data_IF_771129666731
#
_entry.id   IF_771129666731
#
_cell.length_a   1.000
_cell.length_b   1.000
_cell.length_c   1.000
_cell.angle_alpha   90.00
_cell.angle_beta   90.00
_cell.angle_gamma   90.00
#
_symmetry.space_group_name_H-M   'P 1'
#
loop_
_entity.id
_entity.type
_entity.pdbx_description
1 polymer ?
#
# COMPACT_ATOMS: atom_id res chain seq x y z
N UNK A 1 -0.92 -30.96 -5.39
CA UNK A 1 -1.70 -30.31 -5.17
C UNK A 1 -0.76 -28.53 -4.76
N UNK A 2 -1.46 -28.31 -6.41
CA UNK A 2 -0.84 -27.02 -6.49
C UNK A 2 -1.67 -25.89 -5.57
N UNK A 3 -1.42 -24.98 -4.43
CA UNK A 3 -2.14 -24.30 -3.70
C UNK A 3 -1.62 -23.15 -4.53
N UNK A 4 -2.97 -22.87 -4.72
CA UNK A 4 -3.10 -21.33 -5.09
C UNK A 4 -2.50 -20.90 -4.78
N UNK A 5 -1.38 -19.24 -5.60
CA UNK A 5 -0.48 -18.47 -5.09
C UNK A 5 -1.31 -17.83 -4.52
N UNK A 6 -0.82 -17.99 -3.13
CA UNK A 6 -1.09 -17.42 -1.99
C UNK A 6 -1.51 -15.39 -2.23
N UNK A 7 -2.11 -14.98 -2.71
CA UNK A 7 -2.02 -13.34 -2.67
C UNK A 7 -1.83 -12.75 -1.25
N UNK A 8 -0.99 -12.03 -1.50
CA UNK A 8 -0.60 -11.30 0.14
C UNK A 8 -1.63 -9.93 -0.35
N UNK A 9 -1.98 -9.47 1.14
CA UNK A 9 -3.32 -8.27 0.62
C UNK A 9 -2.54 -7.41 1.91
N UNK A 10 -1.90 -5.97 1.60
CA UNK A 10 -2.09 -5.05 2.27
C UNK A 10 -2.98 -4.63 2.49
N UNK A 11 -3.96 -4.42 3.61
CA UNK A 11 -5.01 -3.63 4.47
C UNK A 11 -4.54 -2.25 5.36
N UNK A 12 -3.41 -2.73 5.78
CA UNK A 12 -3.08 -1.56 6.95
C UNK A 12 -1.24 -0.93 6.43
N UNK A 13 -1.58 -0.02 6.10
CA UNK A 13 0.54 0.71 5.80
C UNK A 13 0.40 2.27 5.90
N UNK A 14 1.73 2.58 6.29
CA UNK A 14 1.87 3.92 6.76
C UNK A 14 3.37 3.92 5.79
N UNK A 15 3.34 5.25 5.25
CA UNK A 15 4.47 5.88 4.70
C UNK A 15 5.34 6.83 5.86
N UNK A 16 6.51 7.24 5.68
CA UNK A 16 7.13 7.91 6.60
C UNK A 16 6.33 9.28 6.77
N UNK A 17 6.01 9.75 5.21
CA UNK A 17 5.43 11.02 5.14
C UNK A 17 4.17 11.60 5.58
N UNK A 18 3.26 10.49 5.59
CA UNK A 18 1.87 10.57 6.09
C UNK A 18 1.42 10.48 7.32
N UNK A 19 2.54 9.70 8.41
CA UNK A 19 2.50 8.82 9.40
C UNK A 19 4.22 9.53 10.28
N UNK A 20 3.88 9.95 11.46
CA UNK A 20 5.47 10.07 11.94
C UNK A 20 5.82 8.39 12.76
N UNK A 21 4.89 7.23 12.69
CA UNK A 21 4.85 6.22 13.40
C UNK A 21 6.00 5.64 12.42
N UNK A 22 6.02 5.89 11.36
CA UNK A 22 6.60 4.43 10.03
C UNK A 22 7.97 5.26 10.07
N UNK A 23 8.85 4.24 9.80
CA UNK A 23 9.94 4.83 8.73
C UNK A 23 10.03 3.90 6.99
N UNK A 24 9.14 4.13 6.58
CA UNK A 24 8.72 3.19 5.78
C UNK A 24 8.55 4.62 4.27
N UNK A 25 9.17 4.82 3.42
CA UNK A 25 8.86 5.52 2.05
C UNK A 25 8.32 5.20 1.19
N UNK A 26 7.54 6.20 0.63
CA UNK A 26 6.28 5.62 -0.63
C UNK A 26 7.59 4.69 -1.86
N UNK A 27 8.93 4.78 -2.23
CA UNK A 27 9.68 4.03 -3.13
C UNK A 27 10.37 2.90 -2.05
N UNK A 28 10.08 2.89 -0.99
CA UNK A 28 10.55 1.13 -0.56
C UNK A 28 8.85 0.33 -0.54
N UNK A 29 8.27 1.08 0.12
CA UNK A 29 6.89 0.40 0.02
C UNK A 29 6.24 -0.34 -1.37
N UNK A 30 6.39 0.34 -2.00
CA UNK A 30 6.33 0.13 -3.58
C UNK A 30 7.09 -1.15 -4.12
N UNK A 31 7.99 -1.07 -3.86
CA UNK A 31 9.28 -2.52 -4.08
C UNK A 31 8.68 -3.44 -3.38
N UNK A 32 8.35 -2.80 -2.20
CA UNK A 32 8.05 -4.18 -1.49
C UNK A 32 6.75 -4.99 -1.66
N UNK A 33 5.80 -4.66 -2.01
CA UNK A 33 4.36 -4.78 -2.88
C UNK A 33 5.06 -5.69 -4.15
N UNK A 34 5.96 -5.17 -5.01
CA UNK A 34 6.56 -5.65 -5.80
C UNK A 34 7.04 -7.26 -5.58
N UNK A 35 7.80 -6.80 -4.56
CA UNK A 35 8.78 -8.42 -3.94
C UNK A 35 7.47 -9.47 -3.57
N UNK A 36 6.40 -9.15 -2.82
CA UNK A 36 5.78 -9.38 -2.16
C UNK A 36 4.26 -10.25 -2.57
N UNK A 37 4.32 -9.50 -4.23
CA UNK A 37 3.43 -9.81 -5.31
C UNK A 37 1.97 -9.58 -4.95
N UNK A 38 1.91 -8.45 -4.01
CA UNK A 38 0.90 -7.96 -3.40
C UNK A 38 -0.44 -7.66 -4.36
N UNK A 39 -1.29 -8.02 -4.37
CA UNK A 39 -2.88 -8.45 -5.42
C UNK A 39 -3.92 -7.06 -5.02
N UNK A 40 -3.83 -6.73 -3.58
CA UNK A 40 -4.92 -5.56 -3.56
C UNK A 40 -3.95 -5.38 -2.87
N UNK A 41 -3.56 -3.46 -2.43
CA UNK A 41 -2.73 -2.82 -1.61
C UNK A 41 -3.72 -1.68 -1.05
N UNK A 42 -3.57 -1.46 0.32
CA UNK A 42 -3.96 0.08 0.58
C UNK A 42 -2.84 1.09 0.98
N UNK A 43 -2.88 2.17 1.35
CA UNK A 43 -2.09 3.15 2.47
C UNK A 43 -3.34 3.68 2.93
N UNK A 44 -2.95 3.84 4.85
CA UNK A 44 -3.58 4.12 5.42
C UNK A 44 -3.24 4.79 6.84
N UNK A 45 -2.75 6.17 5.57
CA UNK A 45 -1.64 6.94 6.92
C UNK A 45 -2.73 8.05 7.45
N UNK A 46 -1.94 8.83 8.88
CA UNK A 46 -2.98 9.18 9.81
C UNK A 46 -3.42 10.57 9.25
N UNK A 47 -4.43 10.51 9.13
CA UNK A 47 -4.90 11.90 8.81
C UNK A 47 -4.67 12.07 7.41
N UNK A 48 -3.83 11.09 6.57
CA UNK A 48 -2.89 12.23 5.44
C UNK A 48 -3.41 11.26 3.87
N UNK A 49 -3.63 11.19 3.16
CA UNK A 49 -3.90 10.45 1.60
C UNK A 49 -2.79 11.33 0.50
N UNK A 50 -1.71 12.11 1.31
CA UNK A 50 -1.28 12.38 -0.05
C UNK A 50 -0.36 11.58 -1.43
N UNK A 51 -0.05 10.22 -0.51
CA UNK A 51 0.73 9.33 -1.18
C UNK A 51 -0.35 8.60 -2.30
N UNK A 52 -1.12 8.78 -1.89
CA UNK A 52 -2.78 7.78 -2.12
C UNK A 52 -2.30 8.15 -4.46
N UNK A 53 -2.29 9.48 -4.88
CA UNK A 53 -2.34 9.19 -6.53
C UNK A 53 -1.12 8.65 -6.92
N UNK A 54 -0.32 8.83 -6.02
CA UNK A 54 1.13 7.88 -6.84
C UNK A 54 0.89 6.32 -6.37
N UNK A 55 0.50 5.91 -5.54
CA UNK A 55 0.14 4.67 -5.56
C UNK A 55 -1.29 3.91 -6.36
N UNK A 56 -2.20 4.81 -6.93
CA UNK A 56 -3.29 4.54 -7.90
C UNK A 56 -2.30 4.32 -9.02
N UNK A 57 -1.33 5.35 -9.55
CA UNK A 57 -0.75 5.19 -10.95
C UNK A 57 -0.09 3.81 -10.80
N UNK A 58 0.72 3.55 -9.76
CA UNK A 58 1.71 2.23 -9.72
C UNK A 58 0.75 1.11 -9.67
N UNK A 59 -0.52 1.25 -9.07
CA UNK A 59 -1.10 -0.31 -8.77
C UNK A 59 -1.91 -0.23 -10.69
N UNK A 60 -2.49 0.78 -11.26
CA UNK A 60 -2.92 1.03 -12.97
C UNK A 60 -1.76 0.22 -13.56
N UNK A 61 -0.43 0.53 -13.56
CA UNK A 61 0.73 0.51 -13.87
C UNK A 61 1.00 -1.39 -13.95
N UNK A 62 0.46 -1.84 -12.97
CA UNK A 62 0.91 -3.12 -12.37
C UNK A 62 -0.28 -3.67 -12.41
N UNK A 63 -1.45 -3.82 -12.78
CA UNK A 63 -2.87 -4.16 -12.54
C UNK A 63 -2.69 -5.02 -11.08
N UNK A 64 -2.81 -4.24 -10.58
CA UNK A 64 -3.02 -4.31 -8.88
C UNK A 64 -4.42 -3.93 -8.56
N UNK A 65 -5.40 -3.97 -7.45
CA UNK A 65 -6.31 -3.54 -7.01
C UNK A 65 -5.46 -2.21 -6.20
N UNK A 66 -6.13 -1.08 -6.14
CA UNK A 66 -5.41 -0.11 -5.03
C UNK A 66 -7.31 0.14 -4.01
N UNK A 67 -6.99 -0.39 -3.28
CA UNK A 67 -8.06 0.40 -2.21
C UNK A 67 -7.78 1.61 -1.56
N UNK A 68 -8.08 2.31 -1.90
CA UNK A 68 -8.28 4.12 -0.78
C UNK A 68 -8.26 3.59 0.64
N UNK A 69 -7.36 4.35 1.44
CA UNK A 69 -7.86 4.34 2.77
C UNK A 69 -7.13 5.56 3.29
N UNK A 70 -7.70 5.81 5.31
CA UNK A 70 -7.22 6.66 5.84
C UNK A 70 -7.67 6.63 7.24
N UNK A 71 -6.35 6.52 7.96
CA UNK A 71 -6.51 6.06 9.26
C UNK A 71 -6.93 7.44 10.49
N UNK A 72 -7.61 7.34 11.09
CA UNK A 72 -8.50 8.44 11.45
C UNK A 72 -8.80 7.84 13.07
N UNK A 73 -8.23 8.94 13.75
CA UNK A 73 -7.83 8.76 14.86
C UNK A 73 -9.11 9.28 16.15
N UNK A 74 -9.91 8.39 16.95
CA UNK A 74 -11.20 8.67 17.75
C UNK A 74 -11.00 8.87 19.10
#
# INVERSE_FOLDING_TARGET
MDLMPRHAIDLHAHTAAGSACSVMTLPLYLRRLAQLEARIVTLTNHGCTADAPALAEFCEATRRVFVPGIEVTT
#
